data_IF_515981729242
#
_entry.id   IF_515981729242
#
_cell.length_a   1.000
_cell.length_b   1.000
_cell.length_c   1.000
_cell.angle_alpha   90.00
_cell.angle_beta   90.00
_cell.angle_gamma   90.00
#
_symmetry.space_group_name_H-M   'P 1'
#
loop_
_entity.id
_entity.type
_entity.pdbx_description
1 polymer ?
#
# COMPACT_ATOMS: atom_id res chain seq x y z
N UNK A 1 0.18 -6.72 -9.17
CA UNK A 1 -1.12 -5.71 -9.14
C UNK A 1 -1.88 -6.51 -8.60
N UNK A 2 -2.82 -6.09 -7.50
CA UNK A 2 -3.91 -6.63 -7.04
C UNK A 2 -5.11 -6.56 -7.72
N UNK A 3 -6.12 -7.54 -7.40
CA UNK A 3 -7.38 -7.47 -8.13
C UNK A 3 -7.94 -6.29 -7.30
N UNK A 4 -7.91 -5.51 -6.19
CA UNK A 4 -8.11 -4.31 -5.73
C UNK A 4 -8.23 -2.95 -6.59
N UNK A 5 -6.12 -3.18 -6.60
CA UNK A 5 -5.65 -2.18 -7.86
C UNK A 5 -6.31 -1.99 -9.04
N UNK A 6 -6.18 -3.07 -9.50
CA UNK A 6 -6.59 -3.31 -10.98
C UNK A 6 -8.01 -2.62 -10.98
N UNK A 7 -9.36 -3.38 -10.01
CA UNK A 7 -10.33 -2.77 -9.91
C UNK A 7 -10.46 -0.70 -9.99
N UNK A 8 -9.85 -0.33 -8.71
CA UNK A 8 -9.30 1.22 -9.24
C UNK A 8 -8.83 1.66 -10.63
N UNK A 9 -7.89 0.92 -10.88
CA UNK A 9 -7.52 1.37 -12.64
C UNK A 9 -8.57 1.44 -13.31
N UNK A 10 -9.14 0.55 -13.15
CA UNK A 10 -10.29 0.07 -14.57
C UNK A 10 -11.56 0.85 -14.41
N UNK A 11 -12.00 1.30 -13.57
CA UNK A 11 -12.77 2.17 -12.95
C UNK A 11 -12.07 3.91 -13.22
N UNK A 12 -11.71 4.11 -13.11
CA UNK A 12 -10.97 5.92 -13.37
C UNK A 12 -10.75 5.56 -14.92
N UNK A 13 -10.30 4.00 -15.94
CA UNK A 13 -10.19 4.37 -17.16
C UNK A 13 -11.66 4.46 -17.82
N UNK A 14 -12.56 3.88 -16.87
CA UNK A 14 -13.90 3.85 -17.51
C UNK A 14 -14.62 5.28 -17.85
N UNK A 15 -13.90 6.37 -17.17
CA UNK A 15 -13.99 7.56 -17.51
C UNK A 15 -13.24 8.57 -18.06
N UNK A 16 -11.74 8.04 -17.91
CA UNK A 16 -10.79 8.77 -19.19
C UNK A 16 -10.83 8.02 -20.58
N UNK A 17 -11.17 6.77 -20.78
CA UNK A 17 -10.84 6.36 -21.86
C UNK A 17 -11.97 6.27 -23.13
N UNK A 18 -11.93 7.84 -23.10
CA UNK A 18 -12.76 8.36 -24.24
C UNK A 18 -12.45 9.23 -25.58
N UNK A 19 -12.72 8.56 -26.23
CA UNK A 19 -12.10 9.20 -28.19
C UNK A 19 -13.01 9.91 -28.89
N UNK A 20 -13.37 10.98 -28.93
CA UNK A 20 -14.12 12.21 -30.01
C UNK A 20 -14.12 11.56 -31.23
N UNK A 21 -15.37 10.96 -32.04
CA UNK A 21 -14.71 10.63 -33.47
C UNK A 21 -15.85 10.91 -34.11
N UNK A 22 -15.64 11.96 -35.49
CA UNK A 22 -16.42 12.13 -36.49
C UNK A 22 -16.10 12.02 -37.92
N UNK A 23 -17.02 11.84 -38.89
CA UNK A 23 -16.75 11.53 -40.18
C UNK A 23 -17.18 12.64 -41.29
N UNK A 24 -16.40 12.77 -41.60
CA UNK A 24 -16.31 14.31 -42.61
C UNK A 24 -16.45 13.87 -44.12
N UNK A 25 -17.22 14.61 -44.58
CA UNK A 25 -17.92 14.52 -46.03
C UNK A 25 -16.75 14.38 -46.89
N UNK A 26 -15.37 14.63 -46.97
CA UNK A 26 -14.34 14.18 -47.72
C UNK A 26 -13.78 13.43 -47.58
N UNK A 27 -14.25 12.19 -47.39
CA UNK A 27 -13.53 10.76 -46.86
C UNK A 27 -12.19 11.13 -45.98
N UNK A 28 -12.78 11.74 -45.16
CA UNK A 28 -11.76 11.77 -43.49
C UNK A 28 -12.31 11.43 -42.43
N UNK A 29 -11.27 11.26 -41.16
CA UNK A 29 -12.01 10.77 -40.33
C UNK A 29 -11.58 11.89 -39.45
N UNK A 30 -12.15 12.28 -38.57
CA UNK A 30 -11.30 13.41 -37.29
C UNK A 30 -11.40 12.70 -36.19
N UNK A 31 -10.79 13.09 -35.19
CA UNK A 31 -10.60 12.20 -33.56
C UNK A 31 -10.18 13.48 -33.02
N UNK A 32 -10.88 13.30 -31.92
CA UNK A 32 -10.41 14.48 -30.73
C UNK A 32 -10.55 13.62 -29.09
N UNK A 33 -10.29 14.79 -28.33
CA UNK A 33 -10.11 14.27 -26.79
C UNK A 33 -8.83 13.38 -26.62
N UNK A 34 -7.80 13.57 -27.64
CA UNK A 34 -6.57 12.23 -27.70
C UNK A 34 -5.33 12.71 -26.58
N UNK A 35 -5.23 13.90 -26.01
CA UNK A 35 -4.56 14.13 -24.98
C UNK A 35 -5.07 13.04 -23.74
N UNK A 36 -6.28 13.14 -23.26
CA UNK A 36 -6.79 12.43 -22.32
C UNK A 36 -6.82 10.94 -22.46
N UNK A 37 -7.02 10.52 -23.51
CA UNK A 37 -7.00 9.04 -24.50
C UNK A 37 -5.41 8.38 -24.40
N UNK A 38 -4.47 8.98 -24.53
CA UNK A 38 -2.88 8.67 -24.82
C UNK A 38 -2.25 8.65 -23.27
N UNK A 39 -3.19 9.74 -22.13
CA UNK A 39 -2.88 8.98 -20.75
C UNK A 39 -3.57 8.36 -20.09
N UNK A 40 -5.18 7.50 -20.71
CA UNK A 40 -5.55 6.44 -20.68
C UNK A 40 -4.88 5.45 -20.85
N UNK A 41 -4.16 5.52 -22.13
CA UNK A 41 -3.67 4.14 -22.96
C UNK A 41 -2.29 3.99 -21.91
N UNK A 42 -1.87 4.89 -21.45
CA UNK A 42 -0.45 5.06 -20.67
C UNK A 42 -0.91 4.19 -19.35
N UNK A 43 -1.57 5.12 -18.55
CA UNK A 43 -2.15 3.84 -17.34
C UNK A 43 -2.54 2.61 -17.66
N UNK A 44 -3.57 2.29 -18.29
CA UNK A 44 -3.45 0.84 -18.66
C UNK A 44 -2.65 0.20 -19.44
N UNK A 45 -1.24 0.71 -19.52
CA UNK A 45 0.13 -0.15 -19.92
C UNK A 45 0.74 -0.62 -18.46
N UNK A 46 0.37 0.51 -17.54
CA UNK A 46 0.70 0.16 -16.33
C UNK A 46 0.47 -1.31 -15.43
N UNK A 47 -0.54 -1.48 -16.29
CA UNK A 47 -1.35 -3.15 -15.31
C UNK A 47 -1.29 -4.32 -16.29
N UNK A 48 -0.10 -4.28 -17.41
CA UNK A 48 0.10 -5.33 -18.12
C UNK A 48 -0.86 -5.85 -18.99
N UNK A 49 -1.69 -5.85 -18.63
CA UNK A 49 -3.40 -6.20 -19.23
C UNK A 49 -3.89 -5.72 -20.38
N UNK A 50 -3.62 -6.39 -22.06
CA UNK A 50 -4.58 -5.97 -22.98
C UNK A 50 -3.11 -5.56 -23.45
N UNK A 51 -2.03 -5.79 -23.40
CA UNK A 51 -0.88 -5.37 -24.44
C UNK A 51 -0.77 -5.11 -25.64
N UNK A 52 -1.18 -6.17 -26.43
CA UNK A 52 -1.41 -6.59 -27.89
C UNK A 52 -2.39 -4.99 -28.44
N UNK A 53 -3.58 -4.91 -27.27
CA UNK A 53 -4.45 -4.02 -28.01
C UNK A 53 -3.45 -2.28 -27.77
N UNK A 54 -3.45 -1.64 -26.47
CA UNK A 54 -2.38 -0.90 -26.14
C UNK A 54 -1.14 -0.69 -27.21
N UNK A 55 -0.52 -1.58 -27.84
CA UNK A 55 0.44 -1.83 -28.50
C UNK A 55 0.47 -1.07 -29.98
N UNK A 56 -1.15 -1.95 -30.86
CA UNK A 56 -1.79 -1.73 -31.87
C UNK A 56 -2.18 -0.07 -32.07
N UNK A 57 -2.80 0.23 -30.56
CA UNK A 57 -3.17 1.63 -30.69
C UNK A 57 -2.20 2.63 -30.74
N UNK A 58 -0.83 2.35 -30.22
CA UNK A 58 0.39 3.31 -29.82
C UNK A 58 1.07 3.13 -31.40
N UNK A 59 1.12 1.85 -31.92
CA UNK A 59 1.38 2.52 -33.74
C UNK A 59 1.35 3.11 -34.43
N UNK A 60 -0.32 3.67 -33.59
CA UNK A 60 -1.22 4.71 -34.89
C UNK A 60 -1.31 5.89 -34.58
N UNK A 61 -1.31 6.59 -35.48
CA UNK A 61 -0.70 8.21 -35.66
C UNK A 61 -1.43 9.05 -34.68
N UNK A 62 -2.25 8.73 -33.98
CA UNK A 62 -2.58 9.66 -32.77
C UNK A 62 -1.83 9.20 -31.62
N UNK A 63 -0.50 8.67 -31.63
CA UNK A 63 0.50 9.05 -31.14
C UNK A 63 1.96 9.56 -31.59
N UNK A 64 1.97 9.99 -32.77
CA UNK A 64 2.68 10.32 -33.58
C UNK A 64 3.10 12.29 -33.24
N UNK A 65 1.38 12.50 -33.25
CA UNK A 65 1.55 13.88 -32.60
C UNK A 65 0.88 14.26 -31.03
N UNK A 66 1.73 15.55 -30.78
CA UNK A 66 0.69 15.71 -28.92
C UNK A 66 -0.49 16.59 -29.24
N UNK A 67 -0.94 16.91 -30.54
CA UNK A 67 -2.04 17.56 -30.83
C UNK A 67 -3.47 16.44 -30.31
N UNK A 68 -4.48 17.30 -29.67
CA UNK A 68 -5.69 17.10 -29.24
C UNK A 68 -6.75 16.40 -30.15
N UNK A 69 -6.38 17.23 -31.56
CA UNK A 69 -7.29 16.67 -32.82
C UNK A 69 -6.52 15.95 -33.62
N UNK A 70 -6.80 14.71 -34.41
CA UNK A 70 -6.14 14.56 -35.53
C UNK A 70 -7.36 14.29 -36.61
N UNK A 71 -6.84 14.23 -38.34
CA UNK A 71 -7.54 13.83 -39.24
C UNK A 71 -6.74 12.65 -40.00
N UNK A 72 -7.22 11.63 -40.10
CA UNK A 72 -6.92 10.22 -40.70
C UNK A 72 -7.87 10.27 -42.14
N UNK A 73 -7.30 9.70 -43.31
CA UNK A 73 -8.07 9.34 -44.88
C UNK A 73 -8.99 8.10 -43.83
N UNK A 74 -10.29 7.56 -44.46
CA UNK A 74 -10.95 6.88 -44.43
C UNK A 74 -10.54 5.80 -43.74
N UNK A 75 -9.34 5.10 -44.62
CA UNK A 75 -8.91 3.60 -44.04
C UNK A 75 -8.47 3.21 -42.82
N UNK A 76 -7.27 4.56 -43.10
CA UNK A 76 -6.79 4.51 -41.26
C UNK A 76 -7.59 4.83 -40.09
N UNK A 77 -8.50 5.92 -40.32
CA UNK A 77 -9.73 6.27 -39.55
C UNK A 77 -10.35 5.05 -38.97
N UNK A 78 -10.89 4.45 -39.90
CA UNK A 78 -11.62 3.25 -39.89
C UNK A 78 -11.41 2.01 -38.80
N UNK A 79 -10.09 1.74 -39.31
CA UNK A 79 -9.14 0.73 -38.72
C UNK A 79 -8.54 1.24 -36.76
N UNK A 80 -8.51 2.23 -37.23
CA UNK A 80 -8.15 3.17 -35.54
C UNK A 80 -9.70 3.08 -34.50
N UNK A 81 -10.92 3.19 -35.48
CA UNK A 81 -12.08 3.32 -34.54
C UNK A 81 -12.31 1.56 -34.18
N UNK A 82 -11.87 0.88 -35.00
CA UNK A 82 -12.50 -0.54 -34.49
C UNK A 82 -11.35 -0.66 -33.41
N UNK A 83 -10.10 -0.43 -33.48
CA UNK A 83 -9.28 -0.43 -32.46
C UNK A 83 -9.93 -0.33 -31.44
N UNK A 84 -9.83 1.31 -31.12
CA UNK A 84 -10.51 1.80 -30.10
C UNK A 84 -11.81 1.42 -29.69
N UNK A 85 -12.54 1.31 -30.49
CA UNK A 85 -13.88 0.28 -29.82
C UNK A 85 -13.83 -0.79 -29.04
N UNK A 86 -13.27 -1.77 -29.93
CA UNK A 86 -12.78 -2.66 -29.62
C UNK A 86 -12.06 -2.90 -27.58
N UNK A 87 -10.89 -2.28 -28.02
CA UNK A 87 -10.21 -1.41 -26.54
C UNK A 87 -11.10 -1.22 -25.36
N UNK A 88 -12.16 -0.17 -25.78
CA UNK A 88 -13.15 -0.06 -24.89
C UNK A 88 -13.99 -0.90 -24.36
N UNK A 89 -13.94 -1.62 -25.04
CA UNK A 89 -15.26 -3.32 -24.73
C UNK A 89 -14.40 -3.90 -23.77
N UNK A 90 -13.52 -4.06 -24.08
CA UNK A 90 -12.73 -4.95 -22.94
C UNK A 90 -12.42 -4.34 -21.85
N UNK A 91 -12.30 -2.99 -21.53
CA UNK A 91 -11.93 -2.37 -20.66
C UNK A 91 -13.09 -2.44 -19.86
N UNK A 92 -13.79 -2.38 -20.62
CA UNK A 92 -15.39 -2.34 -19.88
C UNK A 92 -15.85 -4.00 -19.32
N UNK A 93 -15.42 -4.75 -20.29
CA UNK A 93 -15.94 -6.25 -19.69
C UNK A 93 -14.67 -6.75 -18.49
N UNK A 94 -13.64 -6.47 -18.23
CA UNK A 94 -12.53 -6.41 -17.59
C UNK A 94 -13.15 -5.63 -16.24
N UNK A 95 -13.50 -4.11 -16.68
CA UNK A 95 -14.22 -3.56 -15.17
C UNK A 95 -15.39 -4.44 -14.53
N UNK A 96 -16.32 -4.92 -15.78
CA UNK A 96 -17.25 -5.28 -14.49
C UNK A 96 -16.75 -6.85 -14.07
N UNK A 97 -16.01 -7.08 -14.28
CA UNK A 97 -15.58 -8.59 -13.63
C UNK A 97 -14.42 -8.14 -12.67
N UNK A 98 -13.90 -7.28 -12.46
CA UNK A 98 -12.89 -6.96 -11.73
C UNK A 98 -14.20 -6.25 -9.90
N UNK A 99 -15.08 -5.54 -10.80
CA UNK A 99 -16.00 -5.38 -9.98
C UNK A 99 -16.73 -6.68 -8.99
N UNK A 100 -16.83 -7.98 -9.88
CA UNK A 100 -17.93 -8.68 -9.50
C UNK A 100 -16.61 -9.62 -8.51
N UNK A 101 -15.32 -9.64 -8.71
CA UNK A 101 -14.04 -10.31 -8.31
C UNK A 101 -13.85 -9.62 -6.72
N UNK A 102 -13.54 -8.33 -6.87
CA UNK A 102 -12.86 -7.61 -6.04
C UNK A 102 -13.60 -7.44 -4.62
N UNK A 103 -14.89 -8.30 -4.16
CA UNK A 103 -15.61 -8.31 -2.71
C UNK A 103 -15.64 -7.45 -2.44
N UNK A 104 -16.54 -6.96 -1.29
CA UNK A 104 -16.85 -5.75 -0.57
C UNK A 104 -15.73 -5.28 -0.26
N UNK A 105 -15.44 -3.98 -0.49
CA UNK A 105 -14.74 -3.10 0.08
C UNK A 105 -14.88 -2.44 1.61
N UNK A 106 -14.44 -3.15 2.05
CA UNK A 106 -14.84 -2.63 3.55
C UNK A 106 -14.24 -1.61 4.72
N UNK A 107 -14.25 -0.57 4.75
CA UNK A 107 -13.87 0.73 5.37
C UNK A 107 -12.81 0.76 6.34
N UNK A 108 -13.76 -0.33 7.13
CA UNK A 108 -12.38 -1.27 8.51
C UNK A 108 -11.79 -2.19 8.35
N UNK A 109 -10.90 -2.50 6.93
CA UNK A 109 -10.38 -3.47 7.56
C UNK A 109 -8.81 -2.84 6.61
N UNK A 110 -7.30 -3.55 6.47
CA UNK A 110 -6.24 -3.57 6.19
C UNK A 110 -5.63 -4.61 5.26
N UNK A 111 -4.64 -3.84 4.73
CA UNK A 111 -4.08 -5.04 3.61
C UNK A 111 -2.71 -5.56 4.30
N UNK A 112 -2.65 -7.01 4.70
CA UNK A 112 -1.15 -6.98 5.38
C UNK A 112 -0.22 -8.15 4.50
N UNK A 113 0.88 -7.88 3.88
CA UNK A 113 1.63 -8.60 3.53
C UNK A 113 2.40 -9.34 4.57
N UNK A 114 2.36 -10.70 4.52
CA UNK A 114 2.96 -11.33 5.10
C UNK A 114 4.73 -11.32 4.44
N UNK A 115 5.82 -11.58 5.73
CA UNK A 115 6.78 -12.11 5.22
C UNK A 115 6.82 -12.95 3.89
N UNK A 116 7.76 -13.34 3.41
CA UNK A 116 8.37 -14.53 2.38
C UNK A 116 7.88 -15.96 3.56
N UNK A 117 6.78 -16.53 2.86
CA UNK A 117 6.29 -17.68 3.50
C UNK A 117 7.10 -19.01 2.20
N UNK A 118 7.83 -19.81 2.80
CA UNK A 118 8.67 -21.30 2.13
C UNK A 118 7.95 -22.22 2.13
N UNK A 119 7.22 -22.38 3.62
CA UNK A 119 6.50 -23.32 4.04
C UNK A 119 5.03 -23.38 5.25
N UNK A 120 4.71 -24.27 5.38
CA UNK A 120 3.06 -23.79 6.62
C UNK A 120 3.61 -23.74 7.96
N UNK A 121 4.53 -23.63 8.06
CA UNK A 121 5.58 -23.82 9.62
C UNK A 121 5.75 -22.37 9.04
N UNK A 122 6.16 -21.97 8.46
CA UNK A 122 6.43 -20.21 8.70
C UNK A 122 5.31 -19.27 7.96
N UNK A 123 4.13 -19.65 7.34
CA UNK A 123 2.58 -19.37 6.94
C UNK A 123 2.04 -19.39 8.69
N UNK A 124 2.09 -20.33 9.51
CA UNK A 124 1.29 -20.91 11.03
C UNK A 124 1.90 -19.56 11.77
N UNK A 125 3.26 -19.35 11.81
CA UNK A 125 4.06 -18.38 12.76
C UNK A 125 3.84 -16.85 12.41
N UNK A 126 3.79 -16.44 11.01
CA UNK A 126 3.59 -14.79 11.00
C UNK A 126 2.07 -14.78 10.70
N UNK A 127 1.37 -16.17 10.62
CA UNK A 127 -0.13 -15.78 10.50
C UNK A 127 -0.51 -15.20 12.47
N UNK A 128 0.37 -16.61 13.25
CA UNK A 128 0.00 -16.23 14.87
C UNK A 128 0.70 -14.93 15.14
N UNK A 129 1.72 -14.54 14.31
CA UNK A 129 2.26 -13.47 15.17
C UNK A 129 1.41 -12.07 14.94
N UNK A 130 1.09 -12.12 13.76
CA UNK A 130 -0.20 -10.89 13.21
C UNK A 130 -0.80 -10.79 14.15
N UNK A 131 -2.04 -12.21 14.14
CA UNK A 131 -3.06 -12.47 15.00
C UNK A 131 -2.90 -12.03 16.48
N UNK A 132 -2.31 -12.07 17.17
CA UNK A 132 -1.25 -11.81 18.22
C UNK A 132 -1.52 -10.56 18.75
N UNK A 133 -0.45 -9.46 17.91
CA UNK A 133 0.15 -7.85 17.25
C UNK A 133 -1.57 -7.10 17.39
N UNK A 134 -2.22 -7.80 16.19
CA UNK A 134 -3.72 -7.33 16.39
C UNK A 134 -4.83 -7.39 17.21
N UNK A 135 -5.06 -8.41 17.81
CA UNK A 135 -6.02 -9.11 19.08
C UNK A 135 -5.33 -8.33 20.16
N UNK A 136 -4.07 -8.38 20.27
CA UNK A 136 -3.95 -7.57 21.82
C UNK A 136 -4.17 -5.84 21.60
N UNK A 137 -4.27 -5.12 20.80
CA UNK A 137 -3.98 -3.85 20.66
C UNK A 137 -5.75 -3.39 20.61
N UNK A 138 -6.36 -4.42 19.63
CA UNK A 138 -7.84 -3.88 19.53
C UNK A 138 -8.75 -4.47 19.87
N UNK A 139 -8.83 -5.57 20.66
CA UNK A 139 -10.34 -6.07 20.92
C UNK A 139 -9.93 -5.70 21.88
N UNK A 140 -10.53 -4.83 22.56
CA UNK A 140 -10.91 -4.00 23.86
C UNK A 140 -12.46 -3.60 23.85
N UNK A 141 -12.69 -2.96 24.96
CA UNK A 141 -13.88 -2.07 25.12
C UNK A 141 -13.82 -0.93 24.58
N UNK A 142 -12.68 -0.32 24.37
CA UNK A 142 -12.84 1.16 24.08
C UNK A 142 -12.29 1.27 22.94
N UNK A 143 -11.90 1.03 22.02
CA UNK A 143 -11.29 0.33 20.54
C UNK A 143 -12.63 -0.31 19.92
N UNK A 144 -12.98 -1.63 20.42
CA UNK A 144 -14.17 -2.17 19.76
C UNK A 144 -13.94 -2.94 18.71
N UNK A 145 -13.01 -3.54 18.24
CA UNK A 145 -12.07 -4.24 17.70
C UNK A 145 -12.51 -5.40 17.06
N UNK A 146 -12.15 -5.89 15.91
CA UNK A 146 -12.68 -7.62 15.88
C UNK A 146 -11.14 -7.88 14.23
N UNK A 147 -10.72 -9.42 14.71
CA UNK A 147 -9.76 -9.68 13.51
C UNK A 147 -10.36 -11.02 12.98
N UNK A 148 -10.80 -10.27 11.86
CA UNK A 148 -11.31 -11.33 10.53
C UNK A 148 -10.35 -11.24 9.58
N UNK A 149 -10.09 -12.39 8.74
CA UNK A 149 -9.55 -12.76 7.55
C UNK A 149 -10.86 -12.23 6.15
N UNK A 150 -10.60 -11.71 5.74
CA UNK A 150 -11.98 -11.09 4.64
C UNK A 150 -11.72 -11.52 3.20
N UNK A 151 -10.31 -11.80 2.50
CA UNK A 151 -9.69 -12.10 1.54
C UNK A 151 -8.18 -12.59 1.58
N UNK A 152 -7.69 -13.72 1.20
CA UNK A 152 -6.47 -13.53 0.67
C UNK A 152 -6.15 -13.75 -1.00
N UNK A 153 -4.78 -13.11 -1.32
CA UNK A 153 -4.59 -13.22 -2.87
C UNK A 153 -3.15 -13.36 -2.92
N UNK A 154 -3.23 -14.09 -3.98
CA UNK A 154 -2.53 -15.11 -4.65
C UNK A 154 -0.76 -13.91 -4.87
N UNK A 155 0.35 -14.69 -4.90
CA UNK A 155 1.85 -14.16 -5.85
C UNK A 155 2.12 -14.12 -4.25
N UNK A 156 2.48 -12.89 -3.96
CA UNK A 156 3.27 -12.25 -2.35
C UNK A 156 2.00 -12.48 -1.56
N UNK A 157 1.47 -13.27 -0.41
CA UNK A 157 0.56 -13.59 0.54
C UNK A 157 0.14 -12.04 1.57
N UNK A 158 -0.89 -12.11 0.72
CA UNK A 158 -1.49 -10.66 1.61
C UNK A 158 -2.65 -11.33 1.87
N UNK A 159 -3.25 -10.49 2.83
CA UNK A 159 -4.37 -10.95 3.63
C UNK A 159 -5.39 -9.45 3.83
N UNK A 160 -6.72 -9.63 3.36
CA UNK A 160 -7.34 -8.52 3.89
C UNK A 160 -8.18 -8.70 5.28
N UNK A 161 -7.81 -8.21 6.06
CA UNK A 161 -8.04 -8.22 7.67
C UNK A 161 -9.26 -7.16 8.23
N UNK A 162 -10.30 -7.41 7.90
CA UNK A 162 -11.26 -6.65 9.05
C UNK A 162 -11.01 -6.26 10.57
N UNK A 163 -11.04 -4.93 10.76
CA UNK A 163 -10.57 -4.28 12.29
C UNK A 163 -11.84 -4.36 13.05
N UNK A 164 -12.96 -4.35 12.69
CA UNK A 164 -14.06 -3.96 13.11
C UNK A 164 -14.42 -2.48 13.10
N UNK A 165 -13.95 -1.82 13.71
CA UNK A 165 -14.12 -0.14 13.84
C UNK A 165 -13.55 0.36 13.30
N UNK A 166 -13.64 1.94 12.84
CA UNK A 166 -12.39 2.74 12.72
C UNK A 166 -11.65 2.68 13.25
N UNK A 167 -12.15 2.95 14.89
CA UNK A 167 -10.88 3.59 15.42
C UNK A 167 -9.92 2.30 15.74
N UNK A 168 -9.87 1.14 15.32
CA UNK A 168 -9.04 0.11 15.21
C UNK A 168 -8.43 0.24 13.88
N UNK A 169 -9.17 0.86 12.55
CA UNK A 169 -7.85 1.10 11.98
C UNK A 169 -6.81 2.02 12.08
N UNK A 170 -7.58 3.06 12.76
CA UNK A 170 -6.46 4.51 13.08
C UNK A 170 -5.59 4.06 14.16
N UNK A 171 -5.62 2.70 15.17
CA UNK A 171 -4.82 2.63 15.90
C UNK A 171 -3.75 1.84 15.17
N UNK A 172 -3.82 0.87 14.67
CA UNK A 172 -3.35 -0.24 13.65
C UNK A 172 -2.25 1.10 12.87
N UNK A 173 -2.59 1.89 12.39
CA UNK A 173 -1.55 2.39 11.47
C UNK A 173 -1.11 3.83 11.96
N UNK A 174 -1.25 4.16 13.22
CA UNK A 174 -0.10 4.50 14.50
C UNK A 174 0.74 3.56 14.89
N UNK A 175 -0.09 2.10 14.96
CA UNK A 175 0.78 1.32 15.39
C UNK A 175 1.83 0.32 14.33
N UNK A 176 1.65 0.85 13.34
CA UNK A 176 2.42 0.17 12.01
C UNK A 176 3.55 1.24 11.77
N UNK A 177 3.05 2.97 12.02
CA UNK A 177 3.93 3.97 11.74
C UNK A 177 5.26 3.94 13.13
N UNK A 178 4.68 3.86 14.46
CA UNK A 178 5.55 3.06 15.50
C UNK A 178 6.67 1.93 15.22
N UNK A 179 5.95 1.12 15.25
CA UNK A 179 6.91 0.04 14.84
C UNK A 179 7.99 0.05 13.48
N UNK A 180 7.44 0.59 12.33
CA UNK A 180 8.31 1.05 11.65
C UNK A 180 9.51 2.03 12.23
N UNK A 181 9.32 3.20 12.62
CA UNK A 181 10.30 3.93 13.56
C UNK A 181 11.15 3.15 14.40
N UNK A 182 10.57 2.18 15.25
CA UNK A 182 11.62 1.17 15.90
C UNK A 182 12.34 0.49 14.84
N UNK A 183 11.86 -0.28 13.86
CA UNK A 183 12.68 -1.04 12.50
C UNK A 183 13.65 -0.51 12.12
N UNK A 184 13.53 0.89 11.60
CA UNK A 184 14.30 1.97 10.90
C UNK A 184 15.48 2.17 12.18
N UNK A 185 15.26 2.52 13.57
CA UNK A 185 16.15 2.31 14.46
C UNK A 185 17.01 1.50 14.59
N UNK A 186 16.35 0.31 14.92
CA UNK A 186 17.84 -0.98 14.54
C UNK A 186 17.82 -1.31 13.65
N UNK A 187 17.89 -0.70 12.63
CA UNK A 187 18.85 -1.04 11.22
C UNK A 187 19.62 0.02 11.76
N UNK A 188 19.66 1.32 11.74
CA UNK A 188 20.75 2.92 11.95
C UNK A 188 21.52 1.88 12.97
N UNK A 189 21.10 0.93 13.89
CA UNK A 189 22.04 0.12 15.38
C UNK A 189 22.98 -0.69 14.94
N UNK A 190 22.69 -1.88 13.56
CA UNK A 190 23.00 -2.91 13.21
C UNK A 190 24.28 -1.88 12.11
N UNK A 191 23.93 -1.10 11.31
CA UNK A 191 25.06 -0.62 10.07
C UNK A 191 26.25 0.05 10.74
N UNK A 192 25.72 1.12 12.21
CA UNK A 192 26.51 1.56 12.89
C UNK A 192 27.50 0.13 13.85
N UNK A 193 27.36 -0.91 14.11
CA UNK A 193 27.95 -2.04 14.40
C UNK A 193 28.54 -2.01 13.61
N UNK A 194 28.30 -2.67 12.61
CA UNK A 194 29.39 -2.93 11.69
C UNK A 194 30.29 -2.22 11.24
N UNK A 195 29.84 -0.79 11.26
CA UNK A 195 30.83 0.32 11.29
C UNK A 195 32.16 0.20 12.16
N UNK A 196 31.69 0.42 13.47
CA UNK A 196 32.59 -0.24 14.86
C UNK A 196 33.43 -1.28 14.73
N UNK A 197 32.83 -1.76 14.13
CA UNK A 197 33.43 -3.31 13.96
C UNK A 197 34.29 -3.60 13.06
N UNK A 198 34.01 -2.33 11.69
CA UNK A 198 35.27 -2.21 10.45
C UNK A 198 36.60 -1.31 11.07
N UNK A 199 36.69 -0.56 11.98
CA UNK A 199 37.22 0.44 12.75
C UNK A 199 38.58 -0.44 13.54
N UNK A 200 38.40 -2.39 13.85
CA UNK A 200 39.11 -2.61 14.43
C UNK A 200 39.17 -2.57 16.20
N UNK A 201 38.03 -1.96 16.84
CA UNK A 201 37.45 -1.15 18.07
C UNK A 201 37.34 -2.61 19.05
N UNK A 202 37.83 -2.26 20.33
CA UNK A 202 37.84 -3.83 20.84
C UNK A 202 36.07 -4.02 21.67
N UNK A 203 36.34 -5.29 21.91
CA UNK A 203 35.25 -5.89 21.84
C UNK A 203 34.08 -5.78 22.91
N UNK A 204 34.82 -5.15 24.43
CA UNK A 204 34.41 -4.50 24.91
C UNK A 204 33.54 -3.56 24.87
N UNK A 205 34.45 -2.10 24.20
CA UNK A 205 33.66 -0.98 23.70
C UNK A 205 32.20 -1.43 22.82
N UNK A 206 32.52 -2.75 22.29
CA UNK A 206 31.39 -2.91 21.42
C UNK A 206 30.17 -3.33 21.99
N UNK A 207 30.24 -4.06 23.44
CA UNK A 207 29.26 -4.51 24.17
C UNK A 207 28.26 -3.09 25.01
N UNK A 208 29.16 -2.61 25.21
CA UNK A 208 28.84 -1.20 26.10
C UNK A 208 27.80 -0.21 24.94
N UNK A 209 28.89 0.10 23.95
CA UNK A 209 27.26 0.63 22.72
C UNK A 209 26.10 -0.22 22.31
N UNK A 210 26.42 -1.49 22.85
CA UNK A 210 25.05 -2.38 22.18
C UNK A 210 24.20 -2.46 23.26
N UNK A 211 24.92 -2.26 24.66
CA UNK A 211 23.68 -1.78 25.57
C UNK A 211 23.43 -0.94 25.56
N UNK A 212 23.40 0.27 25.35
CA UNK A 212 23.15 1.86 25.15
C UNK A 212 22.49 1.71 24.13
N UNK A 213 22.68 0.90 22.75
CA UNK A 213 21.73 1.22 21.96
C UNK A 213 19.90 0.34 22.34
N UNK A 214 20.19 -1.06 23.14
CA UNK A 214 19.31 -1.58 23.32
C UNK A 214 19.07 -0.33 24.39
N UNK A 215 18.99 0.05 25.57
CA UNK A 215 18.58 1.17 26.46
C UNK A 215 17.94 1.79 25.61
N UNK A 216 18.57 2.92 24.58
CA UNK A 216 17.62 3.90 23.61
C UNK A 216 16.51 3.44 22.91
N UNK A 217 16.57 1.77 22.45
CA UNK A 217 15.72 1.61 22.02
C UNK A 217 14.20 0.89 22.68
N UNK A 218 14.14 0.58 24.30
CA UNK A 218 13.18 0.29 24.59
C UNK A 218 12.93 1.75 25.45
N UNK A 219 13.15 2.60 25.20
CA UNK A 219 13.15 4.30 25.52
C UNK A 219 12.05 4.40 24.53
N UNK A 220 12.60 4.19 23.14
CA UNK A 220 11.53 4.98 22.06
C UNK A 220 10.25 4.29 22.09
N UNK A 221 10.49 2.40 22.21
CA UNK A 221 9.09 1.91 22.38
C UNK A 221 8.22 2.57 22.93
N UNK A 222 9.11 2.64 24.91
CA UNK A 222 7.98 3.30 26.08
C UNK A 222 7.05 4.65 25.07
N UNK A 223 7.93 5.55 24.82
CA UNK A 223 7.39 6.84 24.43
C UNK A 223 6.22 6.45 23.17
N UNK A 224 6.70 5.66 22.39
CA UNK A 224 5.85 5.12 21.04
C UNK A 224 4.45 4.69 21.83
N UNK A 225 4.79 3.50 22.50
CA UNK A 225 3.25 3.21 23.19
C UNK A 225 2.81 4.04 23.88
N UNK A 226 3.05 5.41 24.66
CA UNK A 226 2.56 6.20 25.34
C UNK A 226 1.90 7.02 24.29
N UNK A 227 2.39 7.58 23.43
CA UNK A 227 1.98 8.45 22.59
C UNK A 227 0.58 7.66 21.92
N UNK A 228 0.79 6.56 21.47
CA UNK A 228 -0.45 5.57 21.14
C UNK A 228 -1.46 5.21 22.01
N UNK A 229 -1.53 5.42 23.64
CA UNK A 229 -1.88 5.05 24.23
C UNK A 229 -3.37 6.38 24.71
N UNK A 230 -2.35 7.80 24.81
CA UNK A 230 -2.85 9.18 25.15
C UNK A 230 -3.68 9.27 23.89
N UNK A 231 -3.08 8.95 22.53
CA UNK A 231 -4.25 8.95 21.26
C UNK A 231 -5.46 8.40 21.29
N UNK A 232 -5.08 7.16 21.55
CA UNK A 232 -6.51 6.40 21.69
C UNK A 232 -7.23 5.49 22.64
N UNK A 233 -6.79 6.54 24.14
CA UNK A 233 -7.30 5.06 25.02
C UNK A 233 -7.70 6.46 25.83
N UNK A 234 -8.67 6.08 26.70
CA UNK A 234 -8.96 7.05 27.89
C UNK A 234 -8.70 6.45 29.33
N UNK A 235 -8.36 7.31 30.40
CA UNK A 235 -8.00 6.85 32.19
C UNK A 235 -6.65 6.26 31.74
N UNK A 236 -6.25 5.57 33.05
CA UNK A 236 -4.99 4.87 33.10
C UNK A 236 -5.33 3.37 33.13
N UNK A 237 -4.41 2.61 32.04
CA UNK A 237 -4.51 1.55 31.79
C UNK A 237 -2.67 0.75 31.75
N UNK A 238 -2.26 0.52 32.57
CA UNK A 238 -0.75 0.27 32.20
C UNK A 238 -0.38 -1.03 31.69
N UNK A 239 -1.56 -2.12 31.87
CA UNK A 239 -1.92 -3.52 31.09
C UNK A 239 -1.50 -2.90 29.77
N UNK A 240 -2.60 -2.39 28.78
CA UNK A 240 -3.10 -1.60 27.39
C UNK A 240 -1.70 -1.39 27.13
N UNK A 241 -0.74 -0.58 27.48
CA UNK A 241 0.39 0.16 27.45
C UNK A 241 1.70 -0.75 27.34
N UNK A 242 1.63 -2.13 28.04
CA UNK A 242 2.36 -3.24 28.16
C UNK A 242 2.09 -3.83 26.59
N UNK A 243 0.66 -3.93 26.51
CA UNK A 243 0.38 -4.45 25.18
C UNK A 243 0.48 -4.24 23.80
N UNK A 244 0.26 -2.49 24.17
CA UNK A 244 1.15 -1.92 22.91
C UNK A 244 2.63 -2.14 22.44
N UNK A 245 3.41 -1.62 23.90
CA UNK A 245 4.72 -2.06 23.99
C UNK A 245 5.57 -3.08 22.75
N UNK A 246 4.63 -4.77 23.57
CA UNK A 246 4.82 -5.70 23.30
C UNK A 246 4.35 -5.52 21.79
N UNK A 247 3.03 -5.29 21.25
CA UNK A 247 3.15 -4.73 19.73
C UNK A 247 3.90 -4.84 18.72
N UNK A 248 4.45 -3.14 19.15
CA UNK A 248 5.63 -2.48 18.56
C UNK A 248 6.91 -3.49 18.46
N UNK A 249 7.27 -4.22 19.26
CA UNK A 249 8.67 -4.99 19.50
C UNK A 249 8.20 -6.37 18.34
N UNK A 250 6.90 -7.01 18.40
CA UNK A 250 6.33 -7.99 17.07
C UNK A 250 6.63 -7.54 16.31
N UNK A 251 6.07 -6.52 16.08
CA UNK A 251 5.69 -5.66 14.51
C UNK A 251 6.78 -5.43 13.75
N UNK A 252 7.64 -4.50 14.43
CA UNK A 252 9.02 -3.87 14.08
C UNK A 252 9.86 -5.51 13.66
N UNK A 253 9.78 -6.50 14.08
CA UNK A 253 10.31 -8.06 13.84
C UNK A 253 9.44 -8.23 12.83
N UNK A 254 8.49 -7.99 12.43
CA UNK A 254 7.92 -8.58 11.12
C UNK A 254 8.06 -7.24 9.93
N UNK A 255 8.53 -6.46 10.23
CA UNK A 255 8.67 -5.64 9.17
C UNK A 255 10.18 -6.12 8.85
N UNK A 256 11.01 -6.12 9.43
CA UNK A 256 12.19 -6.61 9.52
C UNK A 256 12.36 -8.18 8.66
N UNK A 257 11.74 -8.75 8.85
CA UNK A 257 11.35 -9.62 8.08
C UNK A 257 10.43 -9.24 6.20
N UNK A 258 10.44 -8.37 6.05
CA UNK A 258 9.91 -7.92 4.64
C UNK A 258 8.39 -8.03 5.07
N UNK A 259 7.61 -8.01 5.91
CA UNK A 259 5.97 -7.70 6.35
C UNK A 259 5.95 -6.18 5.74
N UNK A 260 4.74 -5.95 5.63
CA UNK A 260 3.99 -4.83 5.34
C UNK A 260 2.40 -4.68 5.65
N UNK A 261 2.18 -2.82 5.99
CA UNK A 261 1.00 -3.03 6.35
C UNK A 261 0.25 -1.85 5.52
N UNK A 262 -0.67 -1.88 5.09
CA UNK A 262 -1.36 -0.91 4.02
C UNK A 262 -2.78 -0.38 4.68
N UNK A 263 -3.18 0.87 4.65
CA UNK A 263 -4.61 0.83 4.84
C UNK A 263 -5.91 0.28 3.21
N UNK A 264 -6.69 -0.12 3.72
CA UNK A 264 -7.30 0.16 2.59
C UNK A 264 -7.68 0.93 1.53
N UNK A 265 -7.98 0.41 0.00
CA UNK A 265 -7.41 1.21 -1.09
C UNK A 265 -8.21 2.79 -1.01
N UNK A 266 -9.60 2.21 -0.54
CA UNK A 266 -11.14 3.78 -0.54
C UNK A 266 -11.17 4.30 0.74
N UNK A 267 -9.41 4.16 1.72
CA UNK A 267 -9.54 4.92 2.78
C UNK A 267 -9.31 6.39 2.55
N UNK A 268 -9.87 7.14 3.39
CA UNK A 268 -9.24 8.92 2.81
C UNK A 268 -8.13 9.08 3.47
N UNK A 269 -7.71 10.29 2.52
CA UNK A 269 -6.59 10.46 2.87
C UNK A 269 -5.29 10.81 4.03
N UNK A 270 -6.68 11.09 5.34
CA UNK A 270 -6.62 11.05 6.66
C UNK A 270 -6.37 9.93 7.27
N UNK A 271 -6.42 9.01 6.77
CA UNK A 271 -6.37 7.29 7.22
C UNK A 271 -4.95 6.88 6.67
N UNK A 272 -5.11 7.24 5.24
CA UNK A 272 -3.94 6.66 4.55
C UNK A 272 -2.71 7.15 5.33
N UNK A 273 -2.74 8.26 5.97
CA UNK A 273 -1.53 9.17 6.44
C UNK A 273 -1.37 8.54 7.34
N UNK A 274 -1.87 8.10 8.13
CA UNK A 274 -1.49 7.20 9.61
C UNK A 274 -0.24 6.23 9.39
N UNK A 275 -0.46 5.46 8.02
CA UNK A 275 0.53 4.23 7.62
C UNK A 275 1.89 4.91 7.51
N UNK A 276 2.69 4.37 7.80
CA UNK A 276 4.18 4.22 6.88
C UNK A 276 3.92 3.88 5.46
N UNK A 277 4.78 4.74 4.86
CA UNK A 277 5.15 4.23 3.34
C UNK A 277 5.88 3.58 3.34
N UNK A 278 6.03 2.17 3.61
CA UNK A 278 6.93 0.82 3.62
C UNK A 278 7.59 0.95 2.63
N UNK A 279 7.93 1.41 1.56
CA UNK A 279 8.96 1.58 0.31
C UNK A 279 9.54 2.73 0.65
N UNK A 280 9.99 3.49 1.70
CA UNK A 280 10.57 4.54 2.07
C UNK A 280 10.80 4.71 3.46
N UNK A 281 11.10 3.75 4.26
CA UNK A 281 10.98 3.41 5.24
C UNK A 281 12.27 4.28 6.13
N UNK A 282 13.22 5.07 5.24
CA UNK A 282 14.28 5.27 5.45
C UNK A 282 14.31 7.02 5.47
N UNK A 283 13.37 7.47 5.38
CA UNK A 283 13.34 9.03 5.62
C UNK A 283 12.00 9.11 6.79
N UNK A 284 11.81 8.41 7.25
CA UNK A 284 10.41 8.31 8.06
C UNK A 284 11.15 8.57 9.70
N UNK A 285 9.83 9.29 10.18
CA UNK A 285 10.39 10.32 11.85
C UNK A 285 9.21 9.40 12.29
N UNK A 286 9.28 9.65 13.38
CA UNK A 286 8.58 9.51 14.79
C UNK A 286 7.61 10.98 14.97
N UNK A 287 6.38 10.49 14.94
CA UNK A 287 4.90 11.39 15.28
C UNK A 287 4.89 11.97 16.63
N UNK A 288 5.84 11.07 17.82
CA UNK A 288 5.75 11.77 18.59
C UNK A 288 6.47 13.63 19.10
N UNK A 289 5.94 14.48 19.26
CA UNK A 289 5.83 15.73 19.24
C UNK A 289 6.84 16.11 20.45
N UNK A 290 8.15 16.92 20.06
CA UNK A 290 9.17 17.01 20.74
C UNK A 290 8.72 18.13 21.52
N UNK A 291 8.26 17.80 22.91
CA UNK A 291 8.09 18.90 23.91
C UNK A 291 9.24 19.39 23.47
N UNK A 292 8.86 21.32 23.43
CA UNK A 292 10.15 22.08 23.41
C UNK A 292 10.24 22.10 24.67
N UNK A 293 11.52 21.66 24.85
CA UNK A 293 12.66 22.16 26.18
C UNK A 293 12.68 23.38 26.37
#
# INVERSE_FOLDING_TARGET
MKIKELRNVFSELMTELSIGFKQNPNNTNEFSKLKNFRNAISKLETTKLLTNETDNIRKSAIFITNNDTTILNSTEGNKLKLQTDNLIKLVKSLNDTFEKLGGEVNDNSVSIKLPEVTDFDDLSKFSSEFHKVLNQSIVNEQINGQVRIDSVENGSIWLDVYLGSAAAVTLIGGLAWASAVVFKKIQEGRLFEKHVQSLGIKNESIKEIQLKQKEALNLMIEAEADNLYNDNFEGDNNEQIERLKLSIKMFSNLIDKGAEIHPALNQPESVKNLYPEMTNLKNLESKIKKIAG
#
